data_IF_125851283152
#
_entry.id   IF_125851283152
#
_cell.length_a   1.000
_cell.length_b   1.000
_cell.length_c   1.000
_cell.angle_alpha   90.00
_cell.angle_beta   90.00
_cell.angle_gamma   90.00
#
_symmetry.space_group_name_H-M   'P 1'
#
loop_
_entity.id
_entity.type
_entity.pdbx_description
1 polymer ?
#
# COMPACT_ATOMS: atom_id res chain seq x y z
N UNK A 1 2.88 10.59 26.23
CA UNK A 1 2.25 9.17 25.69
C UNK A 1 3.15 8.87 24.61
N UNK A 2 4.36 7.85 24.50
CA UNK A 2 4.90 7.67 23.20
C UNK A 2 4.41 7.06 21.79
N UNK A 3 4.46 7.57 20.89
CA UNK A 3 4.42 6.93 19.82
C UNK A 3 5.19 6.25 18.94
N UNK A 4 4.68 5.34 18.62
CA UNK A 4 5.31 4.11 17.82
C UNK A 4 5.52 4.16 16.37
N UNK A 5 6.48 4.34 15.19
CA UNK A 5 6.34 4.50 14.00
C UNK A 5 6.95 3.35 13.35
N UNK A 6 6.38 3.06 12.46
CA UNK A 6 6.75 1.96 12.27
C UNK A 6 6.92 1.90 10.02
N UNK A 7 7.83 2.24 9.56
CA UNK A 7 8.11 1.98 8.19
C UNK A 7 8.51 1.12 7.32
N UNK A 8 7.84 0.54 6.36
CA UNK A 8 8.32 -0.64 5.17
C UNK A 8 8.78 0.60 4.21
N UNK A 9 9.59 0.44 3.61
CA UNK A 9 10.06 1.18 2.12
C UNK A 9 10.42 0.01 1.26
N UNK A 10 9.47 0.24 0.03
CA UNK A 10 9.62 -0.74 -1.62
C UNK A 10 10.16 -0.23 -2.18
N UNK A 11 11.65 -1.08 -2.77
CA UNK A 11 12.47 -0.14 -4.14
C UNK A 11 11.81 -0.10 -5.04
N UNK A 12 12.05 0.70 -6.29
CA UNK A 12 11.20 0.78 -7.17
C UNK A 12 10.66 -0.56 -7.96
N UNK A 13 11.64 -1.71 -8.02
CA UNK A 13 11.33 -2.84 -8.63
C UNK A 13 10.33 -3.65 -7.95
N UNK A 14 10.38 -3.60 -6.94
CA UNK A 14 9.70 -4.25 -5.94
C UNK A 14 8.08 -3.22 -5.88
N UNK A 15 8.07 -2.21 -5.64
CA UNK A 15 6.85 -1.50 -6.03
C UNK A 15 5.94 -2.22 -7.05
N UNK A 16 6.65 -2.12 -8.42
CA UNK A 16 6.41 -2.06 -10.38
C UNK A 16 5.77 -3.79 -9.71
N UNK A 17 6.74 -4.55 -9.14
CA UNK A 17 6.33 -6.08 -8.79
C UNK A 17 5.20 -6.36 -7.75
N UNK A 18 4.80 -5.45 -6.76
CA UNK A 18 3.71 -5.41 -5.90
C UNK A 18 2.53 -4.93 -6.73
N UNK A 19 2.61 -3.89 -7.63
CA UNK A 19 1.40 -3.22 -8.31
C UNK A 19 1.07 -4.11 -9.51
N UNK A 20 1.89 -4.54 -10.20
CA UNK A 20 1.49 -6.23 -11.07
C UNK A 20 0.84 -7.17 -10.42
N UNK A 21 1.45 -7.77 -9.50
CA UNK A 21 0.57 -8.35 -8.94
C UNK A 21 -0.71 -8.16 -7.74
N UNK A 22 -0.89 -7.11 -7.72
CA UNK A 22 -2.09 -6.51 -7.20
C UNK A 22 -2.89 -6.21 -8.32
N UNK A 23 -2.90 -6.22 -9.33
CA UNK A 23 -3.59 -5.92 -10.70
C UNK A 23 -4.08 -7.27 -10.92
N UNK A 24 -3.03 -8.08 -10.98
CA UNK A 24 -3.45 -9.19 -11.49
C UNK A 24 -3.98 -10.43 -10.50
N UNK A 25 -4.24 -9.72 -9.33
CA UNK A 25 -5.09 -10.42 -8.15
C UNK A 25 -6.68 -9.69 -8.01
N UNK A 26 -6.95 -8.55 -8.85
CA UNK A 26 -7.99 -7.65 -8.73
C UNK A 26 -8.53 -7.56 -10.32
N UNK A 27 -8.75 -8.59 -11.20
CA UNK A 27 -8.98 -9.08 -12.39
C UNK A 27 -10.23 -7.96 -12.80
N UNK A 28 -11.31 -7.63 -11.63
CA UNK A 28 -12.41 -7.39 -12.04
C UNK A 28 -12.60 -5.54 -12.09
N UNK A 29 -11.39 -4.72 -11.23
CA UNK A 29 -11.03 -3.83 -11.12
C UNK A 29 -10.47 -2.77 -12.25
N UNK A 30 -9.39 -3.93 -12.70
CA UNK A 30 -8.43 -3.12 -14.04
C UNK A 30 -8.99 -4.46 -15.39
N UNK A 31 -10.34 -4.42 -15.15
CA UNK A 31 -10.67 -5.66 -16.43
C UNK A 31 -10.00 -6.30 -16.93
N UNK A 32 -9.30 -6.93 -16.48
CA UNK A 32 -7.89 -7.86 -16.80
C UNK A 32 -7.12 -7.03 -17.11
N UNK A 33 -6.56 -5.65 -17.57
CA UNK A 33 -5.50 -5.10 -18.15
C UNK A 33 -4.26 -5.14 -17.66
N UNK A 34 -3.60 -5.37 -18.39
CA UNK A 34 -2.09 -5.26 -18.15
C UNK A 34 -1.06 -3.85 -17.87
N UNK A 35 -0.20 -3.64 -16.49
CA UNK A 35 0.50 -2.64 -16.30
C UNK A 35 1.62 -3.06 -17.25
N UNK A 36 1.45 -1.68 -18.03
CA UNK A 36 2.43 -1.29 -18.86
C UNK A 36 3.94 -0.11 -18.18
N UNK A 37 3.39 0.78 -17.81
CA UNK A 37 3.90 1.83 -17.02
C UNK A 37 3.52 2.44 -15.76
N UNK A 38 4.36 2.78 -15.28
CA UNK A 38 4.22 4.08 -13.61
C UNK A 38 4.61 5.27 -13.86
N UNK A 39 3.67 6.19 -13.48
CA UNK A 39 4.43 7.79 -13.75
C UNK A 39 4.04 8.04 -12.58
N UNK A 40 4.57 8.81 -11.35
CA UNK A 40 4.26 10.01 -9.93
C UNK A 40 4.04 10.98 -10.88
N UNK A 41 2.74 11.01 -10.54
CA UNK A 41 2.06 12.90 -10.57
C UNK A 41 2.26 13.55 -9.52
N UNK A 42 1.77 13.29 -8.39
CA UNK A 42 1.73 13.72 -7.61
C UNK A 42 2.35 13.39 -6.29
N UNK A 43 3.41 13.83 -5.25
CA UNK A 43 3.99 13.22 -4.50
C UNK A 43 3.67 13.23 -2.74
N UNK A 44 2.42 14.63 -2.78
CA UNK A 44 1.83 14.62 -1.03
C UNK A 44 0.40 15.44 -1.40
N UNK A 45 -1.03 14.57 -1.60
CA UNK A 45 -0.92 13.41 -1.39
C UNK A 45 -0.34 12.38 -2.55
N UNK A 46 0.08 11.33 -2.93
CA UNK A 46 0.51 10.67 -3.77
C UNK A 46 -0.25 9.94 -4.26
N UNK A 47 0.10 10.01 -5.61
CA UNK A 47 -0.85 9.96 -6.77
C UNK A 47 0.18 8.82 -7.78
N UNK A 48 -0.22 7.93 -8.25
CA UNK A 48 0.73 7.13 -9.13
C UNK A 48 -0.28 7.37 -10.76
N UNK A 49 0.23 7.74 -11.64
CA UNK A 49 -0.89 6.98 -12.90
C UNK A 49 -0.38 5.91 -13.60
N UNK A 50 -0.97 5.25 -13.79
CA UNK A 50 -0.76 3.55 -14.11
C UNK A 50 -0.81 3.49 -15.54
N UNK A 51 -0.22 3.29 -16.72
CA UNK A 51 -0.73 3.14 -18.14
C UNK A 51 -0.76 1.77 -17.94
N UNK A 52 -2.07 1.18 -18.77
CA UNK A 52 -2.47 -0.19 -18.31
C UNK A 52 -2.84 -0.17 -19.93
N UNK A 53 -2.67 -1.74 -20.41
CA UNK A 53 -3.50 -2.05 -21.63
C UNK A 53 -4.46 -2.90 -21.51
N UNK A 54 -5.57 -2.95 -22.01
CA UNK A 54 -6.73 -3.59 -21.83
C UNK A 54 -6.74 -4.67 -23.01
N UNK A 55 -7.55 -5.48 -22.70
CA UNK A 55 -8.00 -7.18 -23.56
C UNK A 55 -7.73 -7.23 -24.82
N UNK A 56 -8.79 -5.63 -25.19
CA UNK A 56 -8.94 -5.20 -26.87
C UNK A 56 -7.83 -4.38 -27.33
N UNK A 57 -6.36 -4.33 -26.49
CA UNK A 57 -5.33 -4.12 -26.91
C UNK A 57 -5.75 -2.19 -26.46
N UNK A 58 -6.34 -1.51 -26.31
CA UNK A 58 -6.49 -0.66 -26.17
C UNK A 58 -5.95 0.30 -24.47
N UNK A 59 -5.04 1.19 -24.81
CA UNK A 59 -4.21 1.56 -24.01
C UNK A 59 -4.90 2.82 -22.91
N UNK A 60 -5.23 2.77 -21.73
CA UNK A 60 -5.75 3.61 -20.94
C UNK A 60 -4.95 3.96 -19.80
N UNK A 61 -4.60 5.12 -19.11
CA UNK A 61 -4.18 5.86 -17.67
C UNK A 61 -4.96 5.26 -16.99
N UNK A 62 -4.91 5.07 -15.93
CA UNK A 62 -5.79 5.08 -14.80
C UNK A 62 -4.56 5.77 -13.16
N UNK A 63 -5.41 6.96 -12.84
CA UNK A 63 -4.99 7.15 -11.65
C UNK A 63 -5.10 6.40 -10.10
N UNK A 64 -4.08 6.21 -9.53
CA UNK A 64 -4.18 5.38 -8.22
C UNK A 64 -3.92 6.37 -6.99
N UNK A 65 -4.73 6.56 -6.42
CA UNK A 65 -4.32 7.57 -5.13
C UNK A 65 -3.89 6.79 -3.89
N UNK A 66 -3.87 7.50 -2.64
CA UNK A 66 -2.94 6.83 -1.23
C UNK A 66 -3.80 5.50 -0.75
N UNK A 67 -4.82 5.24 -0.93
CA UNK A 67 -5.65 4.04 -0.37
C UNK A 67 -5.46 3.34 -1.37
N UNK A 68 -5.19 3.09 -2.60
CA UNK A 68 -5.20 2.21 -3.55
C UNK A 68 -3.36 1.66 -3.13
N UNK A 69 -2.57 2.74 -3.54
CA UNK A 69 -1.17 2.45 -3.13
C UNK A 69 -1.30 1.77 -1.98
N UNK A 70 -1.67 2.07 -1.10
CA UNK A 70 -1.59 1.60 0.55
C UNK A 70 -2.23 0.30 0.67
N UNK A 71 -3.32 -0.34 -0.34
CA UNK A 71 -3.55 -1.79 -0.52
C UNK A 71 -2.95 -2.42 -0.85
N UNK A 72 -2.05 -1.74 -2.11
CA UNK A 72 -0.71 -2.65 -2.72
C UNK A 72 0.68 -3.14 -2.18
N UNK A 73 1.00 -1.91 -1.21
CA UNK A 73 1.97 -2.29 -0.32
C UNK A 73 1.43 -3.04 1.34
N UNK A 74 0.11 -2.62 1.36
CA UNK A 74 0.15 -3.66 2.70
C UNK A 74 -0.18 -5.26 2.01
N UNK A 75 -0.78 -5.65 0.81
CA UNK A 75 -0.94 -6.77 0.20
C UNK A 75 0.84 -7.59 -0.05
N UNK A 76 1.56 -6.73 -0.49
CA UNK A 76 2.84 -6.94 -0.57
C UNK A 76 3.34 -7.69 0.65
N UNK A 77 3.36 -6.88 2.05
CA UNK A 77 3.65 -7.32 2.96
C UNK A 77 3.20 -8.15 3.44
N UNK A 78 1.84 -8.48 3.21
CA UNK A 78 0.96 -9.82 3.53
C UNK A 78 1.88 -11.00 2.78
N UNK A 79 1.88 -11.24 1.58
CA UNK A 79 2.66 -11.68 0.74
C UNK A 79 3.92 -12.34 1.24
N UNK A 80 4.68 -11.60 1.52
CA UNK A 80 6.24 -11.81 1.73
C UNK A 80 6.37 -11.85 3.23
N UNK A 81 5.03 -11.76 4.33
CA UNK A 81 4.78 -12.62 5.82
C UNK A 81 5.60 -11.27 6.44
N UNK A 82 5.33 -10.21 6.17
CA UNK A 82 6.10 -8.72 6.71
C UNK A 82 5.04 -8.76 7.43
N UNK A 83 5.58 -8.70 8.74
CA UNK A 83 4.14 -8.09 9.99
C UNK A 83 4.33 -7.17 10.04
N UNK A 84 2.65 -6.73 9.64
CA UNK A 84 1.80 -5.19 10.17
C UNK A 84 1.36 -5.07 11.32
N UNK A 85 1.11 -4.13 11.89
CA UNK A 85 0.30 -3.68 12.89
C UNK A 85 -1.39 -3.93 12.90
N UNK A 86 -2.13 -4.59 13.48
CA UNK A 86 -3.58 -4.46 12.81
C UNK A 86 -3.64 -3.46 13.30
N UNK A 87 -3.66 -2.82 14.37
CA UNK A 87 -4.71 -0.78 14.23
C UNK A 87 -3.33 -0.21 14.49
N UNK A 88 -3.14 0.43 13.62
CA UNK A 88 -2.15 1.69 13.19
C UNK A 88 -2.84 2.51 11.73
N UNK A 89 -2.90 3.90 11.67
CA UNK A 89 -3.16 4.70 10.53
C UNK A 89 -1.93 4.35 9.68
N UNK A 90 -2.24 4.31 8.43
CA UNK A 90 -1.34 3.73 7.44
C UNK A 90 -1.40 4.54 6.43
N UNK A 91 0.10 5.65 5.91
CA UNK A 91 0.14 6.38 5.28
C UNK A 91 0.88 5.99 3.81
N UNK A 92 0.66 6.42 3.16
CA UNK A 92 2.15 6.36 1.98
C UNK A 92 2.78 7.50 1.10
N UNK A 93 4.18 7.12 1.28
CA UNK A 93 4.45 8.42 0.80
C UNK A 93 6.07 8.31 -0.62
N UNK A 94 6.22 8.66 -1.30
CA UNK A 94 7.07 9.17 -2.29
C UNK A 94 8.56 8.62 -0.77
N UNK A 95 9.32 8.36 -1.36
CA UNK A 95 10.78 8.51 -0.86
C UNK A 95 11.72 8.26 -1.94
N UNK A 96 12.80 9.14 -1.21
CA UNK A 96 14.31 8.60 -2.22
C UNK A 96 14.64 7.06 -2.94
N UNK A 97 14.52 6.16 -1.37
CA UNK A 97 14.43 4.71 -1.82
C UNK A 97 13.42 4.29 -2.67
N UNK A 98 12.16 4.67 -2.93
CA UNK A 98 11.07 4.01 -3.14
C UNK A 98 9.93 4.85 -2.67
N UNK A 99 8.77 4.07 -2.37
CA UNK A 99 7.42 4.25 -1.48
C UNK A 99 7.84 3.14 -0.02
N UNK A 100 7.12 4.41 0.72
CA UNK A 100 6.99 4.49 2.47
C UNK A 100 5.53 4.10 2.69
N UNK A 101 5.47 2.90 2.92
CA UNK A 101 4.18 2.92 4.28
C UNK A 101 4.41 2.57 5.40
N UNK A 102 3.76 3.89 6.19
CA UNK A 102 4.09 4.55 7.31
C UNK A 102 3.06 4.12 8.13
N UNK A 103 3.22 3.85 9.04
CA UNK A 103 2.53 2.83 10.40
C UNK A 103 2.82 3.49 11.52
N UNK A 104 1.79 4.40 11.87
CA UNK A 104 1.54 4.98 13.15
C UNK A 104 0.73 4.26 14.14
N UNK A 105 0.84 3.95 15.58
CA UNK A 105 0.35 3.33 16.32
C UNK A 105 0.93 3.96 17.84
N UNK A 106 -0.77 4.25 18.14
CA UNK A 106 -0.43 4.71 19.82
C UNK A 106 -0.47 3.78 20.36
N UNK A 107 0.33 2.83 21.30
CA UNK A 107 0.21 2.59 22.45
C UNK A 107 -0.91 2.75 23.71
N UNK A 108 -2.03 1.69 23.50
CA UNK A 108 -2.96 2.10 24.61
C UNK A 108 -2.60 1.46 25.69
N UNK A 109 -1.92 1.89 26.37
CA UNK A 109 -1.55 1.19 27.53
C UNK A 109 -2.51 1.38 28.77
N UNK A 110 -4.33 0.94 28.68
CA UNK A 110 -4.95 0.91 29.23
C UNK A 110 -5.95 -0.95 28.85
N UNK A 111 -5.55 -1.45 29.41
CA UNK A 111 -5.93 -2.83 29.52
C UNK A 111 -6.31 -2.70 31.31
N UNK A 112 -8.21 -2.59 31.23
CA UNK A 112 -8.57 -2.70 32.94
C UNK A 112 -8.44 -3.93 32.99
N UNK A 113 -7.14 -4.32 34.25
CA UNK A 113 -6.85 -5.73 34.78
C UNK A 113 -7.77 -6.31 35.16
N UNK A 114 -6.87 -7.92 34.88
CA UNK A 114 -8.06 -8.98 35.98
C UNK A 114 -8.58 -8.51 36.90
N UNK A 115 -9.92 -8.42 36.72
CA UNK A 115 -10.72 -8.11 38.08
C UNK A 115 -11.03 -9.95 38.32
N UNK A 116 -10.68 -10.53 39.01
CA UNK A 116 -11.20 -11.64 39.70
C UNK A 116 -12.41 -10.95 40.60
N UNK A 117 -13.43 -11.82 40.57
CA UNK A 117 -14.72 -11.75 41.34
C UNK A 117 -15.78 -12.43 41.54
N UNK A 118 -15.60 -13.77 42.05
CA UNK A 118 -16.59 -14.64 42.63
C UNK A 118 -17.93 -15.18 41.81
#
# INVERSE_FOLDING_TARGET
MPIEMRRVVLSPSEFDHALRAFMAANEQMFKGARLLDTSFHRTDPLEVSVAVQTRVGQQNTLSLGGPHLAAVLIKYCIDRRIPLPRQSSKSVRKVSAGIALDMVFRDDASGPGDGNGR
#
